data_IF_917891646579
#
_entry.id   IF_917891646579
#
_cell.length_a   1.000
_cell.length_b   1.000
_cell.length_c   1.000
_cell.angle_alpha   90.00
_cell.angle_beta   90.00
_cell.angle_gamma   90.00
#
_symmetry.space_group_name_H-M   'P 1'
#
loop_
_entity.id
_entity.type
_entity.pdbx_description
1 polymer ?
#
# COMPACT_ATOMS: atom_id res chain seq x y z
N UNK A 1 -4.36 -11.12 13.01
CA UNK A 1 -4.06 -9.94 14.13
C UNK A 1 -2.60 -10.17 14.11
N UNK A 2 -3.02 -11.16 15.27
CA UNK A 2 -1.44 -11.12 16.32
C UNK A 2 -0.14 -11.55 15.18
N UNK A 3 -1.07 -12.53 14.85
CA UNK A 3 0.32 -13.12 13.50
C UNK A 3 0.88 -12.03 12.90
N UNK A 4 0.00 -11.14 12.11
CA UNK A 4 0.59 -10.37 11.36
C UNK A 4 1.70 -9.04 12.30
N UNK A 5 1.58 -8.75 13.04
CA UNK A 5 2.26 -8.24 14.44
C UNK A 5 3.51 -8.78 14.70
N UNK A 6 3.25 -9.87 14.69
CA UNK A 6 4.49 -10.66 15.33
C UNK A 6 5.59 -10.80 14.25
N UNK A 7 4.85 -10.68 13.05
CA UNK A 7 5.67 -11.09 11.89
C UNK A 7 6.21 -9.81 11.65
N UNK A 8 5.52 -8.66 11.36
CA UNK A 8 6.15 -7.41 10.93
C UNK A 8 7.30 -7.03 12.27
N UNK A 9 7.06 -7.08 12.92
CA UNK A 9 7.84 -7.03 14.41
C UNK A 9 9.16 -7.70 13.90
N UNK A 10 8.87 -8.89 13.93
CA UNK A 10 10.55 -9.61 13.42
C UNK A 10 11.16 -8.99 12.38
N UNK A 11 10.52 -8.39 11.18
CA UNK A 11 10.81 -8.08 9.98
C UNK A 11 11.50 -6.29 10.39
N UNK A 12 10.69 -5.79 11.15
CA UNK A 12 11.09 -4.38 11.81
C UNK A 12 12.47 -4.05 12.80
N UNK A 13 12.78 -5.53 13.08
CA UNK A 13 13.59 -5.56 14.13
C UNK A 13 15.01 -6.15 12.82
N UNK A 14 14.74 -7.09 11.83
CA UNK A 14 15.42 -7.27 11.07
C UNK A 14 16.19 -5.78 9.90
N UNK A 15 15.04 -4.96 9.87
CA UNK A 15 15.38 -4.01 9.18
C UNK A 15 16.53 -3.12 10.02
N UNK A 16 16.47 -2.80 11.33
CA UNK A 16 17.00 -2.05 12.06
C UNK A 16 18.21 -2.92 12.71
N UNK A 17 18.61 -4.36 13.25
CA UNK A 17 19.80 -4.46 12.75
C UNK A 17 20.63 -5.40 11.79
N UNK A 18 19.87 -5.47 11.34
CA UNK A 18 21.19 -6.47 9.92
C UNK A 18 21.01 -5.23 8.72
N UNK A 19 20.15 -4.44 8.78
CA UNK A 19 20.36 -3.15 7.79
C UNK A 19 20.36 -2.28 8.50
N UNK A 20 20.84 -1.86 9.44
CA UNK A 20 21.16 -0.84 10.15
C UNK A 20 20.02 0.79 9.99
N UNK A 21 18.83 0.39 9.30
CA UNK A 21 17.92 1.46 8.83
C UNK A 21 17.20 1.87 10.68
N UNK A 22 17.63 3.28 10.70
CA UNK A 22 17.15 3.66 11.71
C UNK A 22 16.52 5.56 11.54
N UNK A 23 16.11 5.59 10.49
CA UNK A 23 15.73 7.20 9.91
C UNK A 23 15.29 6.84 9.09
N UNK A 24 14.29 8.02 8.74
CA UNK A 24 13.13 8.72 7.98
C UNK A 24 13.94 9.52 7.14
N UNK A 25 13.50 9.75 5.68
CA UNK A 25 13.80 10.91 5.13
C UNK A 25 12.17 11.77 4.36
N UNK A 26 12.26 12.49 5.00
CA UNK A 26 10.60 13.94 4.27
C UNK A 26 11.82 14.59 3.41
N UNK A 27 11.33 14.79 2.30
CA UNK A 27 11.62 15.71 1.34
C UNK A 27 11.48 16.95 1.42
N UNK A 28 12.24 18.03 1.42
CA UNK A 28 12.49 19.35 1.55
C UNK A 28 13.05 19.54 3.13
N UNK A 29 12.54 18.50 4.12
CA UNK A 29 12.98 19.35 5.24
C UNK A 29 14.03 18.46 5.56
N UNK A 30 14.63 17.09 5.90
CA UNK A 30 15.79 16.19 5.24
C UNK A 30 15.70 14.96 6.38
N UNK A 31 16.37 14.16 6.90
CA UNK A 31 16.81 13.19 7.58
C UNK A 31 16.28 13.36 9.21
N UNK A 32 15.24 12.25 9.25
CA UNK A 32 15.04 12.25 11.00
C UNK A 32 15.62 11.03 11.50
N UNK A 33 17.02 11.09 12.39
CA UNK A 33 17.12 9.62 13.13
C UNK A 33 15.85 9.44 14.00
N UNK A 34 15.78 8.04 14.26
CA UNK A 34 14.86 7.66 14.73
C UNK A 34 15.12 6.78 15.89
N UNK A 35 16.55 6.20 15.45
CA UNK A 35 16.78 5.42 16.44
C UNK A 35 16.13 3.78 16.63
N UNK A 36 15.75 3.45 17.92
CA UNK A 36 14.95 2.40 18.38
C UNK A 36 13.07 2.60 18.08
N UNK A 37 12.86 3.42 17.93
CA UNK A 37 11.84 4.02 17.66
C UNK A 37 11.40 3.73 16.03
N UNK A 38 12.52 3.59 15.16
CA UNK A 38 12.22 3.39 13.72
C UNK A 38 11.50 1.33 13.79
N UNK A 39 11.88 1.03 14.77
CA UNK A 39 11.05 -1.06 14.94
C UNK A 39 9.59 -0.61 15.13
N UNK A 40 8.85 0.32 16.29
CA UNK A 40 7.08 0.33 16.25
C UNK A 40 6.72 1.18 15.20
N UNK A 41 7.61 2.12 14.73
CA UNK A 41 7.14 2.40 13.12
C UNK A 41 6.96 1.79 12.31
N UNK A 42 8.02 0.53 11.67
CA UNK A 42 8.12 0.21 10.72
C UNK A 42 7.48 -1.06 11.06
N UNK A 43 7.03 -1.33 12.00
CA UNK A 43 5.63 -2.57 12.30
C UNK A 43 5.10 -1.84 12.16
N UNK A 44 4.15 -0.64 12.40
CA UNK A 44 2.57 0.21 12.44
C UNK A 44 2.37 0.07 10.49
N UNK A 45 4.16 0.52 9.76
CA UNK A 45 3.83 0.78 8.95
C UNK A 45 3.12 -0.71 7.94
N UNK A 46 3.94 -1.59 8.43
CA UNK A 46 3.68 -3.08 7.80
C UNK A 46 2.30 -3.38 7.86
N UNK A 47 2.19 -3.56 8.89
CA UNK A 47 0.61 -3.80 9.67
C UNK A 47 -0.19 -3.32 8.81
N UNK A 48 0.05 -1.58 9.31
CA UNK A 48 -1.43 -0.76 8.23
C UNK A 48 -1.53 -1.28 6.83
N UNK A 49 -0.40 -0.93 5.84
CA UNK A 49 -0.46 -1.31 4.70
C UNK A 49 -0.99 -2.79 4.18
N UNK A 50 -0.80 -3.60 4.75
CA UNK A 50 -0.93 -5.20 4.94
C UNK A 50 -2.68 -5.30 5.58
N UNK A 51 -3.25 -4.67 6.30
CA UNK A 51 -4.65 -4.47 6.33
C UNK A 51 -5.07 -3.46 5.15
N UNK A 52 -4.64 -2.33 4.82
CA UNK A 52 -4.75 -1.30 3.52
C UNK A 52 -5.27 -2.05 2.46
N UNK A 53 -4.15 -2.55 1.98
CA UNK A 53 -4.65 -3.74 0.88
C UNK A 53 -5.48 -4.71 1.00
N UNK A 54 -5.74 -5.96 1.95
CA UNK A 54 -6.76 -6.46 2.02
C UNK A 54 -8.15 -5.91 1.86
N UNK A 55 -8.16 -4.11 2.64
CA UNK A 55 -9.59 -3.91 2.76
C UNK A 55 -10.16 -3.65 1.51
N UNK A 56 -9.04 -2.98 0.40
CA UNK A 56 -9.22 -2.29 -0.69
C UNK A 56 -9.33 -3.57 -1.92
N UNK A 57 -9.22 -5.01 -1.46
CA UNK A 57 -9.73 -6.28 -1.89
C UNK A 57 -10.63 -6.48 -2.19
N UNK A 58 -11.43 -5.25 -2.24
CA UNK A 58 -13.63 -5.27 -2.45
C UNK A 58 -14.14 -5.07 -4.29
N UNK A 59 -13.31 -4.94 -4.89
CA UNK A 59 -13.20 -5.12 -6.00
C UNK A 59 -12.89 -5.09 -7.28
N UNK A 60 -13.15 -5.94 -8.20
CA UNK A 60 -12.55 -6.74 -9.34
C UNK A 60 -11.45 -5.95 -9.54
N UNK A 61 -10.56 -6.22 -10.21
CA UNK A 61 -8.78 -5.73 -10.67
C UNK A 61 -8.31 -4.11 -9.32
N UNK A 62 -9.44 -4.19 -8.23
CA UNK A 62 -8.99 -2.37 -7.65
C UNK A 62 -7.52 -2.87 -7.20
N UNK A 63 -7.75 -3.91 -5.68
CA UNK A 63 -6.25 -3.75 -5.55
C UNK A 63 -5.23 -4.28 -5.85
N UNK A 64 -5.17 -4.94 -6.48
CA UNK A 64 -4.73 -5.79 -7.48
C UNK A 64 -3.98 -4.71 -8.79
N UNK A 65 -4.61 -3.81 -9.20
CA UNK A 65 -4.14 -2.71 -10.52
C UNK A 65 -3.47 -1.27 -9.35
N UNK A 66 -3.87 -1.12 -8.39
CA UNK A 66 -3.51 -0.38 -7.46
C UNK A 66 -1.95 -0.55 -6.91
N UNK A 67 -1.97 -1.65 -6.45
CA UNK A 67 -0.91 -2.54 -6.53
C UNK A 67 0.54 -2.37 -7.06
N UNK A 68 -0.20 -2.84 -8.62
CA UNK A 68 1.09 -3.09 -9.80
C UNK A 68 1.45 -1.68 -10.05
N UNK A 69 0.54 -0.77 -10.06
CA UNK A 69 1.04 0.64 -9.94
C UNK A 69 2.01 1.65 -9.35
N UNK A 70 1.50 0.91 -8.21
CA UNK A 70 2.49 1.39 -6.83
C UNK A 70 3.93 0.12 -7.27
N UNK A 71 3.53 -0.65 -7.26
CA UNK A 71 5.24 -1.62 -7.47
C UNK A 71 5.93 -0.77 -9.07
N UNK A 72 5.04 -0.74 -9.54
CA UNK A 72 5.76 -0.03 -11.18
C UNK A 72 6.77 1.54 -10.11
N UNK A 73 6.33 2.62 -9.72
CA UNK A 73 6.86 3.61 -9.02
C UNK A 73 8.03 3.20 -8.22
N UNK A 74 8.23 2.09 -7.23
CA UNK A 74 9.01 1.79 -6.45
C UNK A 74 10.21 0.97 -7.04
N UNK A 75 10.16 0.06 -8.68
CA UNK A 75 11.09 -0.29 -9.05
C UNK A 75 11.76 0.75 -9.81
N UNK A 76 10.90 2.06 -10.35
CA UNK A 76 12.26 3.06 -10.60
C UNK A 76 12.59 3.34 -9.82
N UNK A 77 12.22 3.36 -8.73
CA UNK A 77 12.86 4.14 -7.60
C UNK A 77 13.88 3.21 -7.06
N UNK A 78 13.83 1.82 -7.05
CA UNK A 78 14.94 0.81 -6.60
C UNK A 78 16.29 1.18 -7.96
N UNK A 79 15.88 1.37 -9.06
CA UNK A 79 16.67 1.47 -10.06
C UNK A 79 17.35 2.64 -10.11
N UNK A 80 16.54 3.40 -9.22
CA UNK A 80 17.51 5.18 -9.36
C UNK A 80 18.98 5.28 -8.22
N UNK A 81 19.02 3.62 -7.42
CA UNK A 81 19.55 3.87 -6.52
C UNK A 81 20.49 2.22 -6.53
N UNK A 82 20.17 1.56 -7.91
CA UNK A 82 21.15 0.71 -8.68
C UNK A 82 21.19 -0.43 -7.36
N UNK A 83 20.30 -0.65 -6.42
CA UNK A 83 19.87 -1.91 -6.05
C UNK A 83 19.22 -2.79 -6.79
N UNK A 84 20.21 -3.64 -7.50
CA UNK A 84 19.78 -4.72 -8.39
C UNK A 84 18.95 -5.91 -8.06
N UNK A 85 19.52 -6.43 -6.75
CA UNK A 85 18.61 -7.02 -6.19
C UNK A 85 17.07 -6.93 -5.94
N UNK A 86 16.40 -5.79 -4.87
CA UNK A 86 15.42 -5.01 -4.88
C UNK A 86 14.71 -5.09 -6.08
N UNK A 87 15.81 -4.79 -7.24
CA UNK A 87 14.63 -4.21 -8.69
C UNK A 87 14.29 -5.41 -9.23
N UNK A 88 15.04 -6.32 -9.34
CA UNK A 88 14.49 -7.48 -9.67
C UNK A 88 13.28 -8.18 -9.06
N UNK A 89 13.23 -8.39 -7.35
CA UNK A 89 12.43 -9.03 -6.82
C UNK A 89 10.80 -7.80 -6.91
N UNK A 90 11.23 -6.89 -7.26
CA UNK A 90 10.18 -6.14 -7.60
C UNK A 90 9.26 -6.47 -8.91
N UNK A 91 10.15 -6.69 -9.85
CA UNK A 91 9.86 -6.70 -11.32
C UNK A 91 9.16 -7.98 -11.11
N UNK A 92 9.55 -9.25 -10.77
CA UNK A 92 8.64 -10.80 -10.31
C UNK A 92 7.70 -10.47 -10.04
N UNK A 93 7.19 -9.72 -8.91
CA UNK A 93 5.92 -9.53 -7.97
C UNK A 93 5.25 -8.64 -9.28
N UNK A 94 5.74 -7.56 -10.02
CA UNK A 94 5.04 -7.47 -11.07
C UNK A 94 4.89 -7.79 -12.45
N UNK A 95 5.14 -9.25 -12.74
CA UNK A 95 4.88 -10.34 -13.43
C UNK A 95 4.19 -10.98 -12.72
N UNK A 96 3.99 -11.28 -11.76
CA UNK A 96 3.11 -12.04 -10.69
C UNK A 96 1.79 -11.71 -11.31
N UNK A 97 1.64 -10.35 -10.41
CA UNK A 97 0.50 -9.25 -10.36
C UNK A 97 -0.33 -9.17 -11.94
N UNK A 98 0.30 -8.65 -12.99
CA UNK A 98 -0.08 -8.48 -14.46
C UNK A 98 -0.67 -9.83 -14.56
N UNK A 99 -0.09 -11.20 -14.64
CA UNK A 99 -0.37 -12.20 -14.81
C UNK A 99 -2.00 -12.60 -13.94
N UNK A 100 -1.98 -12.04 -12.71
CA UNK A 100 -3.07 -12.32 -11.96
C UNK A 100 -4.65 -11.40 -12.53
N UNK A 101 -3.85 -9.91 -12.65
CA UNK A 101 -4.82 -8.75 -12.95
C UNK A 101 -5.63 -9.46 -14.40
N UNK A 102 -4.78 -10.11 -15.28
CA UNK A 102 -5.51 -10.72 -16.33
C UNK A 102 -6.63 -11.78 -16.33
N UNK A 103 -6.42 -12.63 -15.00
CA UNK A 103 -8.19 -12.93 -14.66
C UNK A 103 -9.07 -13.04 -13.61
N UNK A 104 -8.34 -11.50 -13.26
CA UNK A 104 -9.27 -10.40 -11.51
C UNK A 104 -9.57 -9.55 -12.50
N UNK A 105 -9.66 -8.78 -13.68
CA UNK A 105 -10.54 -7.11 -14.30
C UNK A 105 -11.51 -7.60 -14.65
N UNK A 106 -12.59 -7.21 -14.03
CA UNK A 106 -13.94 -7.21 -14.17
C UNK A 106 -14.37 -7.80 -15.83
N UNK A 107 -15.33 -9.15 -15.38
CA UNK A 107 -15.55 -9.88 -14.66
C UNK A 107 -14.80 -10.57 -14.47
N UNK A 108 -13.95 -10.61 -12.93
CA UNK A 108 -13.17 -11.91 -12.20
C UNK A 108 -13.23 -13.35 -12.25
N UNK A 109 -12.49 -14.16 -12.44
CA UNK A 109 -12.24 -15.42 -12.90
C UNK A 109 -11.77 -15.78 -11.82
N UNK A 110 -10.93 -15.30 -11.16
CA UNK A 110 -10.10 -15.48 -9.95
C UNK A 110 -10.03 -13.99 -8.78
N UNK A 111 -9.99 -14.29 -7.38
CA UNK A 111 -10.60 -13.42 -6.33
C UNK A 111 -8.43 -13.35 -5.59
N UNK A 112 -8.25 -12.39 -5.63
CA UNK A 112 -6.91 -12.52 -4.57
C UNK A 112 -6.84 -12.96 -3.12
N UNK A 113 -7.81 -12.65 -2.78
CA UNK A 113 -7.96 -13.40 -1.13
C UNK A 113 -7.09 -12.73 -0.10
N UNK A 114 -7.34 -12.85 1.12
CA UNK A 114 -7.04 -12.37 2.25
C UNK A 114 -5.40 -13.38 1.55
N UNK A 115 -4.96 -14.16 1.71
CA UNK A 115 -3.66 -14.82 1.21
C UNK A 115 -2.90 -13.96 0.24
N UNK A 116 -3.34 -13.68 -0.63
CA UNK A 116 -2.78 -12.40 -2.04
C UNK A 116 -2.28 -11.12 -1.30
N UNK A 117 -3.74 -10.16 -0.37
CA UNK A 117 -3.99 -9.03 0.03
C UNK A 117 -3.14 -8.86 0.74
N UNK A 118 -3.03 -9.77 2.17
CA UNK A 118 -1.92 -9.67 3.19
C UNK A 118 -0.48 -9.62 2.75
N UNK A 119 0.10 -10.38 2.13
CA UNK A 119 1.59 -10.59 1.60
C UNK A 119 1.96 -9.14 0.82
N UNK A 120 1.04 -8.93 -0.23
CA UNK A 120 1.31 -7.90 -1.34
C UNK A 120 1.42 -6.88 -0.43
N UNK A 121 0.61 -6.57 0.52
CA UNK A 121 0.36 -4.93 1.44
C UNK A 121 1.57 -4.77 2.11
N UNK A 122 2.08 -5.93 2.81
CA UNK A 122 3.19 -6.27 3.64
C UNK A 122 4.53 -5.91 3.18
N UNK A 123 4.93 -7.01 1.98
CA UNK A 123 5.79 -6.80 1.02
C UNK A 123 5.67 -5.31 -0.07
N UNK A 124 5.04 -4.46 -0.25
CA UNK A 124 4.30 -2.99 -0.46
C UNK A 124 5.44 -2.02 0.74
N UNK A 125 4.75 -2.32 1.50
CA UNK A 125 5.15 -1.29 2.73
C UNK A 125 6.80 -1.74 3.22
N UNK A 126 7.38 -2.63 2.95
CA UNK A 126 8.84 -3.21 3.14
C UNK A 126 9.92 -3.02 1.83
N UNK A 127 9.43 -2.72 0.61
CA UNK A 127 9.89 -2.25 -0.41
C UNK A 127 10.29 -0.89 0.11
N UNK A 128 9.17 0.11 0.29
CA UNK A 128 9.13 1.22 0.87
C UNK A 128 9.95 2.09 1.87
N UNK A 129 10.15 0.64 3.06
CA UNK A 129 10.89 0.91 3.91
C UNK A 129 12.37 0.72 3.57
N UNK A 130 12.95 0.00 3.09
CA UNK A 130 13.94 -0.75 2.38
C UNK A 130 14.83 0.76 1.34
N UNK A 131 13.99 1.42 0.26
CA UNK A 131 14.48 2.29 -0.16
C UNK A 131 14.48 3.20 0.50
N UNK A 132 14.17 3.41 2.00
CA UNK A 132 14.25 4.43 3.02
C UNK A 132 13.80 5.65 2.35
N UNK A 133 12.47 6.13 1.25
CA UNK A 133 11.43 6.57 0.89
C UNK A 133 10.30 6.52 1.57
N UNK A 134 9.92 7.06 2.59
CA UNK A 134 8.74 6.40 3.25
C UNK A 134 8.08 7.40 3.21
N UNK A 135 7.74 8.75 3.07
CA UNK A 135 7.36 9.53 2.21
C UNK A 135 6.37 9.28 1.21
N UNK A 136 7.47 8.44 0.34
CA UNK A 136 7.11 8.54 -1.60
C UNK A 136 6.08 7.00 -1.45
N UNK A 137 6.49 5.87 -0.36
CA UNK A 137 5.47 4.77 0.40
C UNK A 137 4.10 5.50 0.50
N UNK A 138 4.26 6.79 1.26
CA UNK A 138 2.69 7.31 1.44
C UNK A 138 1.65 8.08 0.46
N UNK A 139 2.58 8.09 -0.50
CA UNK A 139 2.00 8.88 -1.74
C UNK A 139 1.33 8.07 -2.80
N UNK A 140 2.58 7.01 -3.16
CA UNK A 140 2.33 5.93 -4.22
C UNK A 140 1.12 4.83 -3.64
N UNK A 141 1.03 4.69 -1.74
CA UNK A 141 0.20 3.98 -1.04
C UNK A 141 -1.41 4.82 -1.32
N UNK A 142 -1.49 6.07 -1.81
CA UNK A 142 -2.30 6.95 -1.03
C UNK A 142 -4.11 6.36 -0.97
N UNK A 143 -4.24 5.45 -2.32
CA UNK A 143 -5.56 5.41 -2.42
C UNK A 143 -5.83 3.74 -1.32
N UNK A 144 -4.88 3.21 -0.83
CA UNK A 144 -5.14 2.20 0.09
C UNK A 144 -4.82 2.79 1.18
N UNK A 145 -4.30 4.15 2.00
CA UNK A 145 -4.55 4.80 2.91
C UNK A 145 -5.95 5.65 3.06
N UNK A 146 -6.19 5.96 1.88
CA UNK A 146 -7.88 6.60 1.97
C UNK A 146 -8.65 5.45 2.02
N UNK A 147 -8.59 4.45 1.99
CA UNK A 147 -9.71 3.17 1.67
C UNK A 147 -9.56 2.63 3.51
N UNK A 148 -8.70 2.70 3.99
CA UNK A 148 -8.40 2.25 5.31
C UNK A 148 -8.97 3.04 6.16
N UNK A 149 -8.67 4.39 5.76
CA UNK A 149 -9.04 5.58 6.76
C UNK A 149 -10.37 5.52 6.64
N UNK A 150 -11.00 5.55 5.52
CA UNK A 150 -12.37 5.79 5.39
C UNK A 150 -13.15 4.87 5.98
N UNK A 151 -12.81 3.38 6.39
CA UNK A 151 -13.29 2.28 6.92
C UNK A 151 -12.95 2.35 8.37
N UNK A 152 -11.65 3.30 9.00
CA UNK A 152 -11.53 3.59 10.03
C UNK A 152 -12.36 4.99 11.06
N UNK A 153 -12.59 5.39 10.02
CA UNK A 153 -13.60 6.67 10.47
C UNK A 153 -14.83 6.38 10.55
N UNK A 154 -15.72 5.35 9.42
CA UNK A 154 -16.37 4.37 9.92
C UNK A 154 -16.87 3.68 11.16
N UNK A 155 -15.98 3.02 11.62
CA UNK A 155 -15.77 2.32 12.91
C UNK A 155 -16.43 3.17 13.72
N UNK A 156 -15.21 4.20 13.88
CA UNK A 156 -15.04 5.30 14.93
C UNK A 156 -16.57 6.16 15.24
N UNK A 157 -16.98 5.98 14.37
CA UNK A 157 -18.44 7.24 14.01
C UNK A 157 -19.63 5.88 14.66
N UNK A 158 -19.81 4.82 14.18
CA UNK A 158 -20.71 4.22 14.51
C UNK A 158 -20.34 3.52 16.25
N UNK A 159 -19.01 3.22 16.63
CA UNK A 159 -18.50 3.04 17.59
C UNK A 159 -19.56 4.15 18.71
N UNK A 160 -18.76 5.74 18.57
CA UNK A 160 -18.75 6.39 19.36
C UNK A 160 -20.29 7.48 19.21
N UNK A 161 -20.29 8.03 17.49
CA UNK A 161 -21.79 8.54 17.63
C UNK A 161 -23.05 8.05 17.62
N UNK A 162 -22.79 6.83 17.21
CA UNK A 162 -23.79 5.61 16.61
C UNK A 162 -24.31 6.38 15.85
N UNK A 163 -23.82 7.12 14.66
CA UNK A 163 -23.89 7.60 13.27
C UNK A 163 -23.20 6.93 12.39
N UNK A 164 -23.73 7.35 10.85
CA UNK A 164 -22.86 6.26 10.08
C UNK A 164 -22.24 7.97 8.77
N UNK A 165 -20.84 7.79 8.86
CA UNK A 165 -20.63 9.24 8.15
C UNK A 165 -20.78 8.88 6.73
N UNK A 166 -19.94 7.50 6.11
CA UNK A 166 -20.43 6.90 5.25
C UNK A 166 -21.85 6.63 4.31
N UNK A 167 -22.00 5.85 3.13
CA UNK A 167 -23.19 5.40 2.98
C UNK A 167 -23.13 3.81 3.36
N UNK A 168 -21.61 3.30 3.07
CA UNK A 168 -21.01 2.17 3.23
C UNK A 168 -19.19 2.69 3.34
N UNK A 169 -18.89 1.90 4.24
CA UNK A 169 -17.24 1.76 4.47
C UNK A 169 -16.60 0.21 3.73
N UNK A 170 -15.27 0.35 2.80
CA UNK A 170 -15.05 1.41 2.97
C UNK A 170 -15.20 2.12 1.90
N UNK A 171 -14.54 2.83 0.97
CA UNK A 171 -14.78 3.81 0.09
C UNK A 171 -15.30 4.24 -1.50
N UNK A 172 -14.70 2.92 -1.71
CA UNK A 172 -15.25 1.87 -2.84
C UNK A 172 -16.42 1.26 -2.62
N UNK A 173 -17.19 0.89 -2.12
CA UNK A 173 -18.24 0.56 -1.31
C UNK A 173 -19.39 1.98 -1.42
N UNK A 174 -18.92 3.28 -0.84
CA UNK A 174 -19.51 4.23 -1.29
C UNK A 174 -20.07 4.45 -2.28
N UNK A 175 -18.98 4.46 -3.00
CA UNK A 175 -18.83 5.21 -4.16
C UNK A 175 -20.23 3.77 -5.26
N UNK A 176 -20.26 2.71 -5.41
CA UNK A 176 -20.92 1.81 -5.52
C UNK A 176 -22.59 1.79 -4.92
N UNK A 177 -22.43 2.60 -4.07
CA UNK A 177 -23.78 2.74 -3.11
C UNK A 177 -24.50 3.92 -3.83
N UNK A 178 -23.32 5.13 -4.11
CA UNK A 178 -23.72 5.93 -4.88
C UNK A 178 -24.19 5.97 -6.25
N UNK A 179 -24.53 4.75 -6.86
CA UNK A 179 -24.77 4.07 -8.17
C UNK A 179 -23.77 4.19 -9.41
N UNK A 180 -22.51 4.50 -8.72
CA UNK A 180 -21.05 4.05 -10.21
C UNK A 180 -20.73 2.77 -9.88
N UNK A 181 -20.77 2.58 -11.61
CA UNK A 181 -20.70 1.13 -12.02
C UNK A 181 -19.07 0.82 -11.44
N UNK A 182 -19.06 -0.45 -11.17
CA UNK A 182 -17.42 -0.90 -10.45
C UNK A 182 -16.21 -0.95 -11.81
N UNK A 183 -16.51 -1.45 -13.03
CA UNK A 183 -15.99 -0.84 -13.74
C UNK A 183 -15.19 0.32 -13.98
N UNK A 184 -15.88 1.46 -13.63
CA UNK A 184 -15.71 2.70 -13.43
C UNK A 184 -14.85 3.13 -12.38
N UNK A 185 -15.65 3.18 -11.19
CA UNK A 185 -14.38 2.87 -9.75
C UNK A 185 -12.96 2.71 -10.29
N UNK A 186 -12.88 1.30 -10.44
CA UNK A 186 -11.52 0.30 -10.60
C UNK A 186 -10.70 1.44 -11.42
N UNK A 187 -11.31 1.92 -12.72
CA UNK A 187 -10.54 1.99 -13.83
C UNK A 187 -10.03 4.01 -13.21
N UNK A 188 -11.14 4.38 -12.16
CA UNK A 188 -10.60 5.88 -12.18
C UNK A 188 -10.00 5.48 -10.82
N UNK A 189 -9.60 4.67 -10.11
CA UNK A 189 -8.94 4.52 -9.18
C UNK A 189 -7.53 3.98 -9.69
N UNK A 190 -7.10 3.60 -10.73
CA UNK A 190 -6.48 3.18 -11.53
C UNK A 190 -5.09 4.92 -12.27
N UNK A 191 -5.97 5.43 -12.49
CA UNK A 191 -5.76 6.89 -13.17
C UNK A 191 -5.14 7.66 -12.15
N UNK A 192 -6.39 7.64 -11.11
CA UNK A 192 -6.11 8.72 -9.56
C UNK A 192 -4.56 7.99 -9.61
N UNK A 193 -4.24 6.57 -8.89
CA UNK A 193 -3.51 6.14 -9.07
C UNK A 193 -1.90 6.22 -9.70
N UNK A 194 -1.87 5.84 -11.15
CA UNK A 194 -0.56 6.56 -11.63
C UNK A 194 -0.05 8.04 -11.93
N UNK A 195 -1.34 8.81 -11.43
CA UNK A 195 -0.80 10.39 -11.35
C UNK A 195 0.27 10.26 -9.80
N UNK A 196 -0.60 9.55 -8.82
CA UNK A 196 -0.07 9.37 -7.59
C UNK A 196 1.13 8.95 -7.70
N UNK A 197 1.78 7.77 -8.32
CA UNK A 197 2.51 6.65 -8.49
C UNK A 197 3.96 8.10 -9.38
N UNK A 198 3.52 8.55 -9.99
CA UNK A 198 4.05 10.04 -11.11
C UNK A 198 4.92 10.46 -9.89
N UNK A 199 3.75 11.29 -9.18
CA UNK A 199 4.05 12.82 -8.17
C UNK A 199 4.98 12.16 -7.28
N UNK A 200 5.05 10.56 -6.70
CA UNK A 200 5.81 10.24 -5.70
C UNK A 200 6.83 9.76 -6.14
N UNK A 201 7.40 9.33 -7.05
CA UNK A 201 9.23 9.38 -8.09
C UNK A 201 9.39 10.34 -8.17
N UNK A 202 8.28 11.48 -8.85
CA UNK A 202 8.92 12.81 -9.37
C UNK A 202 9.40 13.06 -7.81
N UNK A 203 8.95 13.35 -6.56
CA UNK A 203 8.99 14.04 -5.43
C UNK A 203 10.41 13.92 -5.21
N UNK A 204 10.75 12.42 -5.08
CA UNK A 204 11.61 11.35 -4.13
C UNK A 204 13.31 11.38 -5.02
N UNK A 205 12.82 12.12 -6.41
CA UNK A 205 14.43 12.26 -7.38
C UNK A 205 14.57 13.59 -7.26
N UNK A 206 14.10 14.32 -6.15
CA UNK A 206 14.63 16.04 -6.07
C UNK A 206 15.43 15.79 -4.79
#
# INVERSE_FOLDING_TARGET
FIFQLILAFIISIMLYQNLGISFINIPFIGTFNLGMFYIPFATFTIVAFTNAVNITDGLDGLAGGVLMISLFGLWILSSTILDVPLSMFIALWIGALLSFLYFNVFPARIFMGDVGSMAFGATLAVIGLLLGKVFSLVIIGFIFILEVTSSLIQLLSKRFLKTKVLPAAPLHLSLQKMGWDEPKIVQRAWLVQILLTLFGVWLTSL
#
